data_IF_638342985537
#
_entry.id   IF_638342985537
#
_cell.length_a   1.000
_cell.length_b   1.000
_cell.length_c   1.000
_cell.angle_alpha   90.00
_cell.angle_beta   90.00
_cell.angle_gamma   90.00
#
_symmetry.space_group_name_H-M   'P 1'
#
loop_
_entity.id
_entity.type
_entity.pdbx_description
1 polymer ?
#
# COMPACT_ATOMS: atom_id res chain seq x y z
N UNK A 1 -0.27 -7.59 -2.94
CA UNK A 1 -0.70 -6.91 -1.67
C UNK A 1 -1.00 -6.08 -2.05
N UNK A 2 -2.50 -5.36 -1.26
CA UNK A 2 -2.44 -3.82 -1.02
C UNK A 2 -3.42 -4.29 0.41
N UNK A 3 -3.38 -2.89 0.89
CA UNK A 3 -3.79 -1.55 1.75
C UNK A 3 -4.45 -0.57 1.49
N UNK A 4 -5.47 -0.36 1.70
CA UNK A 4 -5.97 1.21 0.99
C UNK A 4 -6.33 1.81 2.89
N UNK A 5 -6.31 3.63 2.89
CA UNK A 5 -7.22 3.75 3.48
C UNK A 5 -7.58 5.16 3.36
N UNK A 6 -8.36 5.83 4.12
CA UNK A 6 -8.31 7.07 4.21
C UNK A 6 -8.08 7.86 4.90
N UNK A 7 -6.77 8.64 5.11
CA UNK A 7 -6.63 9.77 6.09
C UNK A 7 -7.96 10.42 6.63
N UNK A 8 -8.16 11.55 7.58
CA UNK A 8 -8.76 12.16 7.82
C UNK A 8 -8.81 13.36 6.80
N UNK A 9 -7.48 13.93 6.54
CA UNK A 9 -7.30 14.97 5.64
C UNK A 9 -6.37 15.05 4.41
N UNK A 10 -6.80 15.15 3.22
CA UNK A 10 -5.99 14.72 1.90
C UNK A 10 -6.99 13.31 1.16
N UNK A 11 -6.11 12.94 0.44
CA UNK A 11 -7.20 11.72 -0.55
C UNK A 11 -6.41 10.23 0.02
N UNK A 12 -7.57 9.38 -0.85
CA UNK A 12 -7.15 7.91 -0.30
C UNK A 12 -6.11 7.49 -0.79
N UNK A 13 -5.24 6.86 0.44
CA UNK A 13 -4.01 5.96 -0.33
C UNK A 13 -4.07 4.97 -0.36
N UNK A 14 -3.23 3.96 -0.65
CA UNK A 14 -3.11 2.46 -1.13
C UNK A 14 -1.64 2.33 -0.84
N UNK A 15 -1.24 1.12 0.04
CA UNK A 15 0.03 0.87 -0.10
C UNK A 15 0.25 -0.80 -0.81
N UNK A 16 0.63 -0.63 -2.30
CA UNK A 16 0.71 -2.13 -2.64
C UNK A 16 2.32 -2.52 -2.01
N UNK A 17 2.33 -4.33 -2.16
CA UNK A 17 3.08 -4.62 -2.34
C UNK A 17 3.34 -5.84 -3.22
N UNK A 18 4.26 -6.01 -3.70
CA UNK A 18 4.39 -6.71 -5.25
C UNK A 18 5.96 -7.66 -4.87
N UNK A 19 6.12 -9.03 -5.47
CA UNK A 19 7.46 -9.65 -5.25
C UNK A 19 8.63 -8.57 -6.11
N UNK A 20 9.50 -8.67 -5.82
CA UNK A 20 10.68 -8.43 -6.35
C UNK A 20 12.00 -9.85 -6.98
N UNK A 21 11.50 -9.88 -8.48
CA UNK A 21 11.87 -11.27 -8.82
C UNK A 21 13.22 -11.85 -8.39
N UNK A 22 14.18 -10.18 -8.33
CA UNK A 22 15.47 -10.83 -8.92
C UNK A 22 16.14 -11.21 -7.13
N UNK A 23 15.16 -11.01 -6.00
CA UNK A 23 16.51 -10.98 -5.14
C UNK A 23 15.26 -12.16 -3.53
N UNK A 24 13.93 -12.20 -3.84
CA UNK A 24 12.88 -12.85 -3.04
C UNK A 24 12.27 -11.63 -2.37
N UNK A 25 13.05 -10.69 -2.23
CA UNK A 25 12.37 -9.16 -1.65
C UNK A 25 10.94 -8.92 -2.26
N UNK A 26 10.59 -7.50 -2.02
CA UNK A 26 9.39 -6.96 -2.15
C UNK A 26 9.39 -5.75 -2.94
N UNK A 27 8.74 -5.20 -3.39
CA UNK A 27 8.64 -4.02 -3.39
C UNK A 27 7.42 -3.17 -2.91
N UNK A 28 7.74 -2.02 -2.08
CA UNK A 28 6.67 -1.22 -1.38
C UNK A 28 6.55 0.13 -2.41
N UNK A 29 5.08 0.33 -2.98
CA UNK A 29 4.85 1.44 -3.36
C UNK A 29 3.68 2.24 -2.49
N UNK A 30 4.14 3.28 -2.58
CA UNK A 30 3.13 4.11 -2.14
C UNK A 30 2.18 5.01 -3.07
N UNK A 31 1.05 4.83 -2.93
CA UNK A 31 0.00 5.80 -4.07
C UNK A 31 -1.37 6.44 -3.27
N UNK A 32 -1.61 7.34 -4.20
CA UNK A 32 -2.44 8.35 -4.02
C UNK A 32 -3.46 8.30 -5.20
N UNK A 33 -4.83 7.88 -4.55
CA UNK A 33 -6.05 8.22 -5.99
C UNK A 33 -6.13 9.72 -6.20
N UNK A 34 -6.36 10.24 -7.37
CA UNK A 34 -6.07 11.31 -7.87
C UNK A 34 -7.39 11.49 -8.10
N UNK A 35 -8.58 10.72 -7.91
CA UNK A 35 -9.98 11.02 -8.23
C UNK A 35 -10.76 10.05 -9.38
N UNK A 36 -9.39 9.45 -10.08
CA UNK A 36 -9.80 8.84 -11.67
C UNK A 36 -9.28 7.32 -11.06
N UNK A 37 -7.86 7.61 -10.74
CA UNK A 37 -6.52 6.31 -10.87
C UNK A 37 -5.77 6.26 -9.39
N UNK A 38 -5.49 5.39 -9.08
CA UNK A 38 -4.41 5.17 -8.16
C UNK A 38 -2.90 5.85 -9.15
N UNK A 39 -2.11 6.83 -8.40
CA UNK A 39 -0.59 7.07 -8.71
C UNK A 39 0.02 6.85 -7.68
N UNK A 40 1.09 6.45 -8.27
CA UNK A 40 2.34 6.22 -7.31
C UNK A 40 3.21 7.31 -7.08
N UNK A 41 3.08 7.52 -6.06
CA UNK A 41 4.10 8.85 -5.30
C UNK A 41 5.60 8.11 -5.15
N UNK A 42 5.55 6.91 -4.46
CA UNK A 42 6.40 6.23 -4.29
C UNK A 42 6.76 5.08 -4.38
N UNK A 43 8.16 4.55 -4.40
CA UNK A 43 8.45 2.96 -4.50
C UNK A 43 9.83 2.49 -3.85
N UNK A 44 9.75 1.59 -3.06
CA UNK A 44 11.02 1.33 -2.05
C UNK A 44 11.00 -0.26 -2.05
N UNK A 45 12.60 -0.59 -2.12
CA UNK A 45 12.73 -2.69 -1.66
C UNK A 45 12.17 -2.58 -0.52
N UNK A 46 11.90 -3.95 -0.01
CA UNK A 46 12.06 -4.22 1.13
C UNK A 46 12.24 -5.63 1.64
N UNK A 47 12.79 -5.74 2.48
CA UNK A 47 13.61 -7.70 1.95
C UNK A 47 12.58 -8.46 3.04
N UNK A 48 12.14 -7.72 4.33
CA UNK A 48 11.75 -7.97 5.23
C UNK A 48 10.16 -7.35 5.34
N UNK A 49 9.18 -8.23 5.45
CA UNK A 49 7.90 -7.57 5.53
C UNK A 49 6.83 -8.47 6.47
N UNK A 50 6.39 -8.13 7.45
CA UNK A 50 5.73 -8.00 8.27
C UNK A 50 4.34 -7.43 8.41
N UNK A 51 2.77 -8.20 8.23
CA UNK A 51 1.62 -7.67 8.45
C UNK A 51 1.09 -8.34 9.51
N UNK A 52 0.79 -7.79 10.11
CA UNK A 52 -0.15 -7.85 11.28
C UNK A 52 -1.93 -7.48 10.94
N UNK A 53 -2.78 -8.84 10.82
CA UNK A 53 -4.15 -8.13 11.16
C UNK A 53 -4.69 -7.91 12.78
N UNK A 54 -5.18 -7.55 13.12
CA UNK A 54 -6.28 -7.25 14.33
C UNK A 54 -7.62 -6.86 13.35
N UNK A 55 -8.68 -7.50 13.74
CA UNK A 55 -9.84 -7.52 13.67
C UNK A 55 -11.14 -6.52 13.80
N UNK A 56 -11.78 -5.38 13.51
CA UNK A 56 -12.73 -5.37 12.53
C UNK A 56 -12.66 -4.09 11.95
N UNK A 57 -12.42 -3.89 10.66
CA UNK A 57 -12.64 -2.17 10.67
C UNK A 57 -14.35 -2.48 10.04
N UNK A 58 -15.54 -2.24 10.92
CA UNK A 58 -16.69 -1.30 10.45
C UNK A 58 -16.92 -0.62 9.51
N UNK A 59 -17.40 -1.18 7.88
CA UNK A 59 -17.73 -0.20 7.14
C UNK A 59 -18.81 0.83 7.93
N UNK A 60 -18.45 2.13 7.63
CA UNK A 60 -18.89 3.23 7.91
C UNK A 60 -20.03 3.70 6.55
#
# INVERSE_FOLDING_TARGET
>A
MSVTYQPTTGPHRRLRLEPRAADGGMWRYTEVWTGCQWRTEGREPVDVLTIEREGEAADV
#
